data_IF_564929590445
#
_entry.id   IF_564929590445
#
_cell.length_a   1.000
_cell.length_b   1.000
_cell.length_c   1.000
_cell.angle_alpha   90.00
_cell.angle_beta   90.00
_cell.angle_gamma   90.00
#
_symmetry.space_group_name_H-M   'P 1'
#
loop_
_entity.id
_entity.type
_entity.pdbx_description
1 polymer ?
#
# COMPACT_ATOMS: atom_id res chain seq x y z
N UNK A 1 -21.66 7.54 23.81
CA UNK A 1 -20.52 6.93 23.34
C UNK A 1 -19.67 7.15 22.39
N UNK A 2 -19.11 7.64 21.61
CA UNK A 2 -18.51 7.83 20.42
C UNK A 2 -17.85 6.75 19.79
N UNK A 3 -18.67 5.67 19.03
CA UNK A 3 -17.89 4.62 19.10
C UNK A 3 -16.47 5.10 18.04
N UNK A 4 -15.17 4.08 18.44
CA UNK A 4 -14.12 4.42 17.84
C UNK A 4 -13.78 3.76 16.51
N UNK A 5 -13.71 4.81 15.64
CA UNK A 5 -13.53 4.88 14.27
C UNK A 5 -12.29 3.91 14.14
N UNK A 6 -12.59 2.62 13.51
CA UNK A 6 -11.73 1.69 13.34
C UNK A 6 -10.84 1.95 12.03
N UNK A 7 -9.26 1.94 12.73
CA UNK A 7 -8.22 1.90 11.16
C UNK A 7 -7.96 0.98 10.46
N UNK A 8 -7.77 0.46 9.62
CA UNK A 8 -6.33 -0.39 9.18
C UNK A 8 -5.07 -0.07 8.23
N UNK A 9 -4.32 -0.51 8.01
CA UNK A 9 -3.51 0.09 7.41
C UNK A 9 -3.31 -0.99 5.90
N UNK A 10 -3.13 -0.32 4.64
CA UNK A 10 -2.86 -0.71 3.84
C UNK A 10 -1.53 -0.87 3.12
N UNK A 11 -0.95 -1.20 2.85
CA UNK A 11 0.31 -1.83 2.32
C UNK A 11 0.68 -2.11 0.82
N UNK A 12 0.98 -1.12 -0.58
CA UNK A 12 0.91 -1.51 -1.70
C UNK A 12 2.39 -1.96 -1.82
N UNK A 13 2.02 -3.24 -3.15
CA UNK A 13 3.23 -2.94 -3.88
C UNK A 13 4.52 -3.24 -3.19
N UNK A 14 4.76 -3.48 -1.97
CA UNK A 14 6.24 -4.18 -1.68
C UNK A 14 7.08 -5.72 -1.79
N UNK A 15 6.90 -5.73 -3.05
CA UNK A 15 7.20 -6.87 -4.00
C UNK A 15 8.24 -6.75 -4.40
N UNK A 16 9.44 -8.22 -4.52
CA UNK A 16 10.82 -8.13 -5.05
C UNK A 16 10.79 -7.43 -6.66
N UNK A 17 10.16 -7.62 -7.52
CA UNK A 17 10.36 -7.36 -8.73
C UNK A 17 10.59 -5.51 -8.83
N UNK A 18 10.26 -5.06 -8.00
CA UNK A 18 9.81 -3.53 -8.08
C UNK A 18 11.12 -2.99 -7.54
N UNK A 19 12.08 -3.64 -6.76
CA UNK A 19 13.42 -3.22 -5.90
C UNK A 19 14.51 -4.03 -6.44
N UNK A 20 14.45 -4.34 -7.93
CA UNK A 20 15.50 -4.84 -8.79
C UNK A 20 16.07 -4.20 -9.99
N UNK A 21 15.91 -3.13 -10.35
CA UNK A 21 15.33 -2.15 -11.73
C UNK A 21 16.10 -0.85 -11.18
N UNK A 22 14.99 -0.35 -10.19
CA UNK A 22 15.13 1.24 -10.25
C UNK A 22 16.69 1.46 -9.16
N UNK A 23 17.30 2.04 -9.77
CA UNK A 23 18.64 2.34 -8.39
C UNK A 23 17.76 3.23 -7.65
N UNK A 24 16.89 3.84 -7.39
CA UNK A 24 16.44 4.85 -6.49
C UNK A 24 15.41 3.81 -4.98
N UNK A 25 14.82 3.47 -5.66
CA UNK A 25 14.06 1.80 -4.72
C UNK A 25 14.91 1.15 -4.41
N UNK A 26 15.84 0.52 -5.09
CA UNK A 26 17.52 -0.23 -4.15
C UNK A 26 17.50 0.45 -3.45
N UNK A 27 18.21 1.79 -3.41
CA UNK A 27 18.66 2.56 -2.44
C UNK A 27 17.97 2.97 -1.07
N UNK A 28 16.64 2.92 -1.35
CA UNK A 28 16.01 3.36 -0.24
C UNK A 28 15.13 1.82 0.27
N UNK A 29 15.22 1.04 -0.22
CA UNK A 29 14.84 -0.40 0.35
C UNK A 29 14.97 -0.71 2.12
N UNK A 30 15.73 -0.16 2.42
CA UNK A 30 16.57 -0.82 3.91
C UNK A 30 15.81 0.16 4.77
N UNK A 31 15.67 1.71 4.16
CA UNK A 31 15.13 2.52 5.36
C UNK A 31 13.23 2.50 5.14
N UNK A 32 12.66 1.95 3.78
CA UNK A 32 11.65 1.54 3.85
C UNK A 32 10.92 0.99 4.41
N UNK A 33 11.56 -0.75 4.34
CA UNK A 33 11.01 -1.80 4.57
C UNK A 33 10.84 -1.40 6.16
N UNK A 34 12.49 -0.87 6.97
CA UNK A 34 12.53 -0.68 8.39
C UNK A 34 11.34 0.16 8.86
N UNK A 35 10.88 1.10 8.12
CA UNK A 35 9.93 2.78 8.51
C UNK A 35 8.12 1.74 8.25
N UNK A 36 8.21 0.84 7.43
CA UNK A 36 7.07 0.01 7.31
C UNK A 36 7.13 -1.03 8.54
N UNK A 37 8.15 -1.61 8.85
CA UNK A 37 7.65 -2.73 9.82
C UNK A 37 7.24 -1.89 10.96
N UNK A 38 7.95 -0.98 11.30
CA UNK A 38 7.57 0.09 12.26
C UNK A 38 5.94 0.49 12.62
N UNK A 39 5.47 0.76 11.44
CA UNK A 39 4.17 1.25 11.53
C UNK A 39 3.35 -0.25 11.65
N UNK A 40 3.67 -1.24 11.12
CA UNK A 40 3.09 -2.08 11.17
C UNK A 40 2.87 -3.07 12.73
N UNK A 41 4.25 -2.45 13.26
CA UNK A 41 3.96 -2.93 14.64
C UNK A 41 3.10 -2.24 15.26
N UNK A 42 3.79 -0.87 15.23
CA UNK A 42 2.02 0.48 15.76
C UNK A 42 1.14 0.08 15.99
N UNK A 43 0.63 -0.78 14.39
CA UNK A 43 -0.92 -0.61 13.88
C UNK A 43 -1.41 -2.27 14.72
N UNK A 44 -0.33 -3.11 14.61
CA UNK A 44 -0.57 -4.42 15.61
C UNK A 44 -0.66 -3.84 17.16
N UNK A 45 -0.19 -3.20 18.01
CA UNK A 45 -0.38 -3.08 19.28
C UNK A 45 -1.25 -2.45 19.51
N UNK A 46 -2.43 -1.66 18.19
CA UNK A 46 -3.59 -0.95 18.21
C UNK A 46 -4.88 -1.47 17.76
N UNK A 47 -4.40 -2.79 17.55
CA UNK A 47 -5.66 -3.90 16.68
C UNK A 47 -5.89 -3.59 15.71
N UNK A 48 -5.03 -2.70 15.03
CA UNK A 48 -5.42 -2.00 13.77
C UNK A 48 -5.35 -3.23 12.55
N UNK A 49 -6.30 -3.75 11.89
CA UNK A 49 -5.45 -4.94 10.91
C UNK A 49 -5.05 -4.30 9.12
N UNK A 50 -3.52 -5.17 9.37
CA UNK A 50 -2.70 -5.02 8.05
C UNK A 50 -3.56 -5.72 6.85
N UNK A 51 -3.46 -5.15 5.78
CA UNK A 51 -3.61 -5.46 4.82
C UNK A 51 -2.52 -5.41 3.72
N UNK A 52 -1.59 -6.71 3.08
CA UNK A 52 -0.71 -6.60 1.98
C UNK A 52 -1.51 -6.46 0.72
N UNK A 53 -1.21 -5.88 -0.38
CA UNK A 53 -1.50 -5.64 -1.29
C UNK A 53 -0.30 -6.03 -1.84
N UNK A 54 -0.90 -7.15 -2.65
CA UNK A 54 0.43 -7.68 -4.17
C UNK A 54 -0.27 -7.70 -5.48
N UNK A 55 0.51 -7.07 -6.30
CA UNK A 55 0.17 -7.02 -7.69
C UNK A 55 0.84 -8.62 -8.33
N UNK A 56 -0.24 -9.27 -8.54
CA UNK A 56 0.39 -11.22 -9.38
C UNK A 56 -0.27 -11.42 -10.46
N UNK A 57 0.23 -11.22 -11.65
CA UNK A 57 -0.37 -11.36 -13.27
C UNK A 57 0.20 -13.01 -13.12
N UNK A 58 -1.26 -13.80 -14.22
CA UNK A 58 -1.17 -15.70 -14.45
C UNK A 58 0.56 -15.39 -15.45
N UNK A 59 0.75 -16.60 -15.71
CA UNK A 59 2.17 -16.85 -16.17
C UNK A 59 2.20 -16.10 -17.20
N UNK A 60 0.75 -16.56 -18.54
CA UNK A 60 0.67 -16.20 -19.56
C UNK A 60 0.41 -14.57 -20.11
N UNK A 61 0.58 -13.85 -18.87
CA UNK A 61 -0.18 -12.25 -18.46
C UNK A 61 -1.44 -12.25 -19.16
N UNK A 62 -2.27 -12.34 -19.84
CA UNK A 62 -3.49 -12.69 -20.13
C UNK A 62 -4.97 -11.60 -19.11
N UNK A 63 -4.21 -11.36 -17.83
CA UNK A 63 -4.85 -10.90 -16.68
C UNK A 63 -4.05 -9.50 -16.59
N UNK A 64 -3.10 -9.55 -17.01
CA UNK A 64 -2.36 -8.12 -16.86
C UNK A 64 -2.57 -6.83 -17.63
N UNK A 65 -2.88 -6.17 -17.75
CA UNK A 65 -2.63 -4.30 -18.21
C UNK A 65 -2.18 -4.62 -20.11
N UNK A 66 -3.27 -3.92 -21.02
CA UNK A 66 -2.68 -4.15 -22.26
C UNK A 66 -1.24 -3.42 -22.51
N UNK A 67 -0.29 -2.59 -21.98
CA UNK A 67 0.51 -2.44 -21.55
C UNK A 67 1.72 -3.08 -21.67
N UNK A 68 1.24 -4.09 -20.39
CA UNK A 68 2.20 -5.16 -19.94
C UNK A 68 2.02 -6.29 -20.76
N UNK A 69 1.18 -6.38 -21.44
CA UNK A 69 0.85 -7.80 -22.41
C UNK A 69 1.90 -7.08 -23.73
N UNK A 70 1.41 -6.30 -23.76
CA UNK A 70 2.02 -5.89 -25.42
C UNK A 70 3.25 -5.32 -25.19
N UNK A 71 3.93 -5.09 -24.01
CA UNK A 71 5.62 -4.72 -23.95
C UNK A 71 6.65 -5.00 -23.21
N UNK A 72 5.78 -6.80 -22.89
CA UNK A 72 6.77 -7.80 -22.96
C UNK A 72 7.25 -7.88 -21.44
N UNK A 73 6.56 -6.77 -20.81
CA UNK A 73 7.52 -6.63 -19.30
C UNK A 73 7.06 -7.79 -18.48
N UNK A 74 7.44 -8.40 -18.06
CA UNK A 74 7.26 -9.47 -16.85
C UNK A 74 7.65 -9.22 -15.66
N UNK A 75 7.00 -8.84 -15.00
CA UNK A 75 6.63 -8.32 -13.83
C UNK A 75 5.95 -8.85 -12.98
N UNK A 76 6.01 -9.40 -11.34
CA UNK A 76 4.96 -9.97 -10.61
C UNK A 76 4.16 -10.73 -11.35
N UNK A 77 4.77 -12.06 -11.71
CA UNK A 77 4.45 -13.09 -12.50
C UNK A 77 4.22 -14.14 -11.28
N UNK A 78 2.75 -14.70 -11.12
CA UNK A 78 2.74 -16.13 -10.27
C UNK A 78 3.74 -17.07 -11.10
N UNK A 79 4.41 -17.62 -9.04
CA UNK A 79 5.01 -18.47 -8.99
C UNK A 79 6.82 -18.26 -9.37
N UNK A 80 6.97 -16.85 -9.74
CA UNK A 80 8.34 -16.25 -9.37
C UNK A 80 8.81 -16.16 -8.56
N UNK A 81 9.82 -15.39 -8.19
CA UNK A 81 10.38 -15.08 -6.45
C UNK A 81 9.91 -13.39 -6.97
N UNK A 82 9.77 -13.21 -7.84
CA UNK A 82 9.59 -11.88 -7.64
C UNK A 82 8.16 -10.73 -7.49
N UNK A 83 7.49 -11.89 -7.35
CA UNK A 83 5.95 -11.61 -6.92
C UNK A 83 5.74 -11.31 -5.74
N UNK A 84 6.76 -12.05 -4.50
CA UNK A 84 6.59 -12.44 -3.48
C UNK A 84 7.43 -10.78 -2.41
N UNK A 85 6.17 -10.33 -1.10
CA UNK A 85 7.14 -9.47 -0.75
C UNK A 85 8.16 -9.45 -0.21
N UNK A 86 9.01 -8.60 -0.02
CA UNK A 86 10.05 -8.29 0.15
C UNK A 86 10.62 -9.07 1.54
N UNK A 87 11.47 -10.00 1.72
CA UNK A 87 11.93 -10.51 2.82
C UNK A 87 12.29 -9.92 4.18
N UNK A 88 12.60 -8.69 4.14
CA UNK A 88 12.84 -8.08 5.62
C UNK A 88 11.48 -7.49 5.97
N UNK A 89 10.23 -7.55 5.49
CA UNK A 89 8.78 -7.37 6.14
C UNK A 89 8.46 -8.03 6.98
N UNK A 90 8.23 -7.95 7.85
CA UNK A 90 7.43 -9.12 9.15
C UNK A 90 5.78 -8.79 8.81
N UNK A 91 5.57 -10.02 7.97
CA UNK A 91 4.11 -10.50 7.58
C UNK A 91 3.51 -11.48 8.81
N UNK A 92 2.77 -11.06 8.96
CA UNK A 92 1.99 -12.21 9.94
C UNK A 92 1.29 -13.11 9.40
N UNK A 93 0.41 -14.43 9.75
CA UNK A 93 -0.34 -15.09 9.15
C UNK A 93 -1.87 -14.97 9.62
N UNK A 94 -2.01 -13.96 10.41
CA UNK A 94 -3.50 -13.08 10.56
C UNK A 94 -3.44 -11.91 9.64
N UNK A 95 -2.49 -11.29 9.11
CA UNK A 95 -2.56 -10.37 8.30
C UNK A 95 -3.37 -10.59 6.67
N UNK A 96 -4.39 -9.92 6.42
CA UNK A 96 -4.72 -9.79 4.73
C UNK A 96 -3.85 -10.15 4.00
N UNK A 97 -3.90 -10.57 2.62
CA UNK A 97 -3.49 -10.27 1.48
C UNK A 97 -4.68 -10.44 0.45
N UNK A 98 -4.38 -9.39 -0.12
CA UNK A 98 -5.20 -8.83 -1.15
C UNK A 98 -4.77 -8.93 -2.67
N UNK A 99 -4.68 -9.51 -3.13
CA UNK A 99 -4.31 -9.81 -5.16
C UNK A 99 -4.88 -8.84 -6.24
N UNK A 100 -4.07 -7.84 -6.94
CA UNK A 100 -4.77 -7.01 -7.78
C UNK A 100 -4.27 -7.36 -9.12
N UNK A 101 -5.29 -6.78 -9.89
CA UNK A 101 -4.08 -6.45 -11.19
C UNK A 101 -4.70 -5.38 -11.80
N UNK A 102 -4.35 -4.24 -11.37
CA UNK A 102 -4.20 -2.67 -11.87
C UNK A 102 -3.60 -2.12 -10.42
N UNK A 103 -3.61 -0.82 -10.86
CA UNK A 103 -3.14 -0.09 -10.21
C UNK A 103 -3.62 0.28 -8.57
N UNK A 104 -5.28 0.69 -8.50
CA UNK A 104 -5.62 0.48 -7.53
C UNK A 104 -6.01 -0.92 -6.88
N UNK A 105 -5.76 -0.70 -5.42
CA UNK A 105 -6.02 -1.93 -4.15
C UNK A 105 -7.81 -2.20 -4.13
N UNK A 106 -8.07 -1.23 -4.98
CA UNK A 106 -9.53 -1.65 -4.68
C UNK A 106 -10.11 -2.31 -5.95
N UNK A 107 -9.55 -1.99 -6.96
CA UNK A 107 -10.22 -2.26 -8.64
C UNK A 107 -10.22 -3.36 -8.76
N UNK A 108 -11.53 -4.38 -8.42
CA UNK A 108 -11.50 -5.58 -9.08
C UNK A 108 -11.27 -6.66 -7.70
N UNK A 109 -11.37 -5.79 -6.72
CA UNK A 109 -10.49 -6.81 -5.43
C UNK A 109 -11.75 -6.91 -4.38
N UNK A 110 -11.33 -7.75 -3.33
CA UNK A 110 -12.53 -8.04 -2.09
C UNK A 110 -12.05 -6.58 -0.87
N UNK A 111 -10.99 -5.92 -1.39
CA UNK A 111 -10.65 -4.98 -0.25
C UNK A 111 -12.04 -3.98 0.59
N UNK A 112 -12.47 -3.48 -0.57
CA UNK A 112 -13.83 -2.76 -0.13
C UNK A 112 -14.87 -3.51 1.14
N UNK A 113 -14.91 -4.54 0.40
CA UNK A 113 -15.66 -5.67 1.15
C UNK A 113 -15.52 -6.08 2.47
N UNK A 114 -13.91 -6.57 2.69
CA UNK A 114 -13.58 -6.79 3.67
C UNK A 114 -13.13 -5.47 5.07
N UNK A 115 -13.00 -4.89 4.48
CA UNK A 115 -12.90 -3.16 5.00
C UNK A 115 -14.32 -2.63 5.84
N UNK A 116 -15.18 -2.84 5.16
CA UNK A 116 -16.91 -2.55 5.58
C UNK A 116 -17.05 -3.55 6.38
N UNK A 117 -17.09 -4.72 6.01
CA UNK A 117 -16.88 -5.96 7.19
C UNK A 117 -16.72 -5.94 8.24
N UNK A 118 -15.77 -5.47 8.55
CA UNK A 118 -14.56 -4.80 9.53
C UNK A 118 -14.92 -3.51 10.40
N UNK A 119 -16.20 -2.47 9.51
CA UNK A 119 -16.41 -1.23 10.12
C UNK A 119 -15.24 -0.29 9.80
N UNK A 120 -14.51 -0.59 8.85
CA UNK A 120 -13.07 0.96 9.03
C UNK A 120 -13.90 1.66 8.56
N UNK A 121 -13.17 2.84 8.92
CA UNK A 121 -13.52 3.97 8.24
C UNK A 121 -12.43 4.80 7.83
N UNK A 122 -11.25 4.56 8.47
CA UNK A 122 -10.01 5.51 8.17
C UNK A 122 -8.74 4.31 7.89
N UNK A 123 -8.42 4.34 6.99
CA UNK A 123 -6.90 3.86 6.22
C UNK A 123 -5.53 4.84 5.55
N UNK A 124 -4.76 4.44 6.52
CA UNK A 124 -3.42 4.01 6.53
C UNK A 124 -2.76 3.91 5.47
N UNK A 125 -2.36 4.41 4.41
CA UNK A 125 -2.00 3.63 3.48
C UNK A 125 -0.17 4.32 2.76
N UNK A 126 0.66 3.15 2.78
CA UNK A 126 2.27 2.96 2.80
C UNK A 126 2.41 1.90 1.24
N UNK A 127 4.00 2.42 1.04
CA UNK A 127 4.32 1.59 -0.07
C UNK A 127 5.04 2.56 -1.49
N UNK A 128 4.68 1.77 -2.49
CA UNK A 128 5.15 2.20 -3.89
C UNK A 128 4.39 1.62 -4.70
N UNK A 129 4.51 2.14 -6.29
CA UNK A 129 4.46 3.81 -6.08
C UNK A 129 4.02 4.69 -5.97
N UNK A 130 4.04 5.97 -5.41
CA UNK A 130 3.50 6.89 -4.89
C UNK A 130 2.66 7.28 -6.34
N UNK A 131 3.22 7.69 -7.58
CA UNK A 131 2.04 8.44 -8.48
C UNK A 131 1.58 7.32 -9.26
N UNK A 132 1.30 5.79 -8.63
CA UNK A 132 0.80 4.74 -9.06
C UNK A 132 -0.27 4.35 -8.42
N UNK A 133 0.08 3.04 -8.03
CA UNK A 133 -0.56 1.99 -7.31
C UNK A 133 -0.78 2.81 -5.78
N UNK A 134 0.11 3.52 -5.26
CA UNK A 134 -0.73 4.40 -4.22
C UNK A 134 -1.32 5.35 -4.32
N UNK A 135 -0.92 6.70 -5.16
CA UNK A 135 -2.10 7.18 -5.70
C UNK A 135 -3.26 7.05 -6.15
N UNK A 136 -3.53 5.87 -7.04
CA UNK A 136 -4.77 5.00 -7.13
C UNK A 136 -5.92 4.67 -6.13
N UNK A 137 -4.62 3.95 -5.23
CA UNK A 137 -5.54 3.46 -4.34
C UNK A 137 -5.74 4.44 -3.31
N UNK A 138 -5.34 5.35 -3.08
CA UNK A 138 -5.62 6.36 -1.97
C UNK A 138 -7.29 7.51 -2.64
N UNK A 139 -6.63 7.75 -3.86
CA UNK A 139 -8.40 8.16 -4.87
C UNK A 139 -9.44 7.42 -4.54
N UNK A 140 -9.32 6.01 -4.82
CA UNK A 140 -10.30 5.07 -4.57
C UNK A 140 -11.11 4.65 -3.35
N UNK A 141 -10.05 5.00 -2.15
CA UNK A 141 -10.32 5.08 -0.38
C UNK A 141 -10.97 6.33 -0.56
N UNK A 142 -10.41 7.53 -0.99
CA UNK A 142 -11.48 8.62 -1.39
C UNK A 142 -12.82 8.92 -1.53
N UNK A 143 -12.98 8.66 -2.73
CA UNK A 143 -14.08 8.01 -3.89
C UNK A 143 -15.09 7.17 -2.69
N UNK A 144 -14.81 6.37 -2.11
CA UNK A 144 -15.30 5.70 -1.46
C UNK A 144 -16.42 5.74 0.14
N UNK A 145 -15.57 7.12 0.75
CA UNK A 145 -15.76 8.07 1.73
C UNK A 145 -14.59 7.04 2.94
N UNK A 146 -13.86 6.58 2.53
CA UNK A 146 -12.29 6.53 3.44
C UNK A 146 -12.08 7.97 4.09
N UNK A 147 -11.49 8.06 5.61
CA UNK A 147 -10.87 9.33 6.07
C UNK A 147 -9.06 8.42 5.37
N UNK A 148 -8.43 9.05 4.47
CA UNK A 148 -7.18 8.39 4.44
C UNK A 148 -6.25 9.51 4.60
N UNK A 149 -4.77 8.39 5.55
CA UNK A 149 -3.66 8.66 5.24
C UNK A 149 -2.83 8.10 5.01
N UNK A 150 -1.50 9.02 4.17
CA UNK A 150 -0.50 8.56 3.69
C UNK A 150 0.75 8.18 4.85
N UNK A 151 1.23 7.38 4.87
CA UNK A 151 2.24 7.37 6.10
C UNK A 151 3.64 7.54 5.26
N UNK A 152 4.17 8.91 5.29
CA UNK A 152 4.71 9.58 4.66
C UNK A 152 6.45 9.02 4.72
N UNK A 153 6.61 8.38 5.61
CA UNK A 153 7.88 7.67 5.88
C UNK A 153 7.93 6.12 5.30
N UNK A 154 6.98 6.19 4.88
CA UNK A 154 6.32 4.41 4.40
C UNK A 154 5.88 4.30 3.06
N UNK A 155 6.32 5.62 2.23
CA UNK A 155 5.71 5.64 0.78
C UNK A 155 6.84 6.33 -0.03
N UNK A 156 7.20 5.36 -1.50
CA UNK A 156 8.37 5.68 -2.08
C UNK A 156 7.88 5.52 -3.42
N UNK A 157 8.77 6.17 -4.60
CA UNK A 157 8.59 5.86 -5.82
C UNK A 157 9.79 6.03 -6.70
N UNK A 158 10.30 5.01 -7.71
CA UNK A 158 10.95 5.47 -8.38
C UNK A 158 11.77 6.23 -9.22
N UNK A 159 10.03 7.25 -9.30
CA UNK A 159 10.31 8.50 -10.26
C UNK A 159 10.26 9.57 -8.79
N UNK A 160 11.34 10.75 -8.28
CA UNK A 160 11.25 11.51 -7.39
C UNK A 160 10.42 12.84 -7.87
N UNK A 161 10.03 12.96 -9.64
CA UNK A 161 9.46 14.16 -9.89
C UNK A 161 8.26 13.88 -9.20
N UNK A 162 8.05 12.42 -10.09
CA UNK A 162 6.43 12.09 -9.95
C UNK A 162 5.95 11.70 -8.76
N UNK A 163 6.53 11.36 -8.19
CA UNK A 163 6.23 11.33 -6.37
C UNK A 163 5.85 12.67 -5.66
N UNK A 164 7.02 13.74 -5.80
CA UNK A 164 6.92 15.25 -5.40
C UNK A 164 5.46 15.32 -5.48
N UNK A 165 5.13 15.74 -7.19
CA UNK A 165 3.98 15.94 -7.77
C UNK A 165 2.67 14.98 -6.95
N UNK A 166 3.03 13.68 -7.26
CA UNK A 166 1.75 13.16 -6.31
C UNK A 166 1.73 13.63 -4.95
N UNK A 167 2.28 13.16 -4.04
CA UNK A 167 2.61 13.66 -2.79
C UNK A 167 1.52 15.06 -2.34
N UNK A 168 2.43 16.17 -3.13
CA UNK A 168 1.20 17.46 -3.52
C UNK A 168 -0.18 17.80 -3.92
N UNK A 169 -0.15 16.58 -4.71
CA UNK A 169 -1.84 16.61 -4.99
C UNK A 169 -2.54 15.90 -4.04
N UNK A 170 -1.93 14.53 -3.77
CA UNK A 170 -3.43 13.90 -2.53
C UNK A 170 -3.13 14.50 -1.00
N UNK A 171 -2.46 15.47 -0.67
CA UNK A 171 -2.44 15.69 0.47
C UNK A 171 -2.99 17.03 0.36
N UNK A 172 -3.32 17.94 -0.78
CA UNK A 172 -4.15 19.01 -0.93
C UNK A 172 -5.35 18.88 -0.26
N UNK A 173 -5.93 17.33 -1.18
CA UNK A 173 -7.66 17.06 -1.31
C UNK A 173 -7.82 15.87 -0.94
N UNK A 174 -7.04 14.59 -1.25
CA UNK A 174 -7.62 13.30 -1.21
C UNK A 174 -7.22 12.80 -0.19
N UNK A 175 -5.74 13.37 0.89
CA UNK A 175 -5.29 12.42 2.04
C UNK A 175 -4.62 13.65 3.17
N UNK A 176 -4.69 12.97 4.61
CA UNK A 176 -3.29 13.87 5.18
C UNK A 176 -2.06 12.77 5.64
N UNK A 177 -0.97 13.37 5.25
CA UNK A 177 0.22 13.05 5.24
C UNK A 177 0.71 12.86 6.84
N UNK A 178 1.04 12.29 7.08
CA UNK A 178 1.59 11.72 8.49
C UNK A 178 2.70 10.80 8.41
N UNK A 179 3.80 11.24 9.51
CA UNK A 179 4.71 10.71 9.75
C UNK A 179 4.27 9.23 10.83
N UNK A 180 5.72 8.77 10.77
CA UNK A 180 5.25 6.80 11.62
C UNK A 180 4.50 7.21 13.38
N UNK A 181 5.48 8.79 13.82
CA UNK A 181 5.33 9.39 14.79
C UNK A 181 3.99 9.86 15.27
N UNK A 182 3.50 10.51 14.13
CA UNK A 182 1.96 10.66 14.17
C UNK A 182 1.15 10.17 13.77
N UNK A 183 1.49 9.07 13.19
CA UNK A 183 0.36 8.12 12.89
C UNK A 183 0.40 7.00 14.37
N UNK A 184 1.50 6.63 15.13
CA UNK A 184 1.25 5.91 16.46
C UNK A 184 0.43 6.55 17.37
N UNK A 185 0.60 8.03 17.27
CA UNK A 185 -0.27 8.94 17.98
C UNK A 185 -2.00 8.56 17.79
N UNK A 186 -2.18 9.06 16.84
CA UNK A 186 -3.35 8.30 16.24
C UNK A 186 -4.42 7.02 16.55
N UNK A 187 -3.38 5.87 15.92
CA UNK A 187 -3.76 4.87 16.63
C UNK A 187 -3.91 4.50 17.87
N UNK A 188 -3.60 4.99 18.56
CA UNK A 188 -3.30 4.94 20.24
C UNK A 188 -4.56 5.94 20.81
N UNK A 189 -4.96 6.74 19.99
CA UNK A 189 -6.57 7.38 20.37
C UNK A 189 -7.37 6.68 20.38
N UNK A 190 -7.32 5.72 19.43
CA UNK A 190 -8.83 4.89 18.98
C UNK A 190 -8.67 3.73 20.09
N UNK A 191 -8.22 3.57 21.15
CA UNK A 191 -8.55 2.72 21.77
C UNK A 191 -10.10 2.63 22.46
#
# INVERSE_FOLDING_TARGET
MELAVAIATVIVDLQVDFFVSHPRLIRSRPSLASHVNALVADAKQNHSPIFWIKQVFAPDLQDAPIDVRQGGHRITVEGTPGVELLPELVVAPSDFVIIKKRYSGFFGTELDSILRTNNIQRIVIAGINTHACVRMTAIDAYQRDYEVFLASDCIDSYDEQHHAVSMRYLTGTIAMARTNEELRALLQSHR
#
